data_IF_631024046329
#
_entry.id   IF_631024046329
#
_cell.length_a   1.000
_cell.length_b   1.000
_cell.length_c   1.000
_cell.angle_alpha   90.00
_cell.angle_beta   90.00
_cell.angle_gamma   90.00
#
_symmetry.space_group_name_H-M   'P 1'
#
loop_
_entity.id
_entity.type
_entity.pdbx_description
1 polymer ?
#
# COMPACT_ATOMS: atom_id res chain seq x y z
N UNK A 1 -2.26 -10.31 15.81
CA UNK A 1 -2.60 -9.47 14.76
C UNK A 1 -2.36 -10.47 13.39
N UNK A 2 -3.13 -10.08 12.73
CA UNK A 2 -3.09 -11.03 11.32
C UNK A 2 -1.95 -10.58 10.60
N UNK A 3 -1.00 -11.53 10.08
CA UNK A 3 0.44 -11.77 9.50
C UNK A 3 0.06 -10.97 8.23
N UNK A 4 0.85 -9.59 7.90
CA UNK A 4 0.86 -9.03 6.82
C UNK A 4 2.52 -8.75 6.04
N UNK A 5 2.08 -8.97 5.28
CA UNK A 5 3.44 -9.28 4.07
C UNK A 5 3.47 -8.34 3.42
N UNK A 6 4.12 -6.88 3.25
CA UNK A 6 4.51 -5.91 2.39
C UNK A 6 4.95 -6.86 0.83
N UNK A 7 4.25 -7.05 -0.55
CA UNK A 7 4.99 -7.17 -1.65
C UNK A 7 5.61 -6.24 -2.50
N UNK A 8 5.13 -5.12 -2.66
CA UNK A 8 5.60 -4.32 -3.63
C UNK A 8 5.66 -2.76 -3.15
N UNK A 9 6.47 -1.83 -3.45
CA UNK A 9 6.28 -0.34 -3.39
C UNK A 9 6.41 0.61 -4.21
N UNK A 10 5.69 0.68 -5.19
CA UNK A 10 6.02 1.44 -6.40
C UNK A 10 5.72 2.97 -6.34
N UNK A 11 5.71 3.77 -6.95
CA UNK A 11 5.53 5.59 -7.82
C UNK A 11 4.34 5.15 -8.91
N UNK A 12 3.08 5.41 -8.30
CA UNK A 12 1.79 6.04 -8.69
C UNK A 12 1.40 6.84 -9.05
N UNK A 13 1.34 7.40 -10.38
CA UNK A 13 0.27 9.00 -10.84
C UNK A 13 -1.41 8.40 -10.19
N UNK A 14 -1.89 8.64 -9.09
CA UNK A 14 -3.23 8.88 -8.82
C UNK A 14 -4.06 9.94 -9.59
N UNK A 15 -4.82 9.70 -9.91
CA UNK A 15 -5.95 11.60 -10.18
C UNK A 15 -6.35 10.97 -8.71
N UNK A 16 -6.20 12.58 -8.54
CA UNK A 16 -7.38 13.53 -6.92
C UNK A 16 -8.72 13.13 -7.77
N UNK A 17 -9.80 13.70 -7.08
CA UNK A 17 -11.13 14.11 -7.42
C UNK A 17 -11.47 15.44 -7.68
N UNK A 18 -10.74 16.30 -7.91
CA UNK A 18 -10.45 17.72 -8.54
C UNK A 18 -9.39 17.34 -9.67
N UNK A 19 -9.29 16.01 -10.46
CA UNK A 19 -8.56 15.94 -11.48
C UNK A 19 -7.36 16.04 -11.69
N UNK A 20 -6.76 16.33 -10.58
CA UNK A 20 -5.48 16.45 -10.90
C UNK A 20 -4.94 15.33 -10.54
N UNK A 21 -3.22 15.49 -11.62
CA UNK A 21 -2.64 14.36 -11.02
C UNK A 21 -1.53 14.38 -9.61
N UNK A 22 -1.68 13.79 -9.22
CA UNK A 22 -0.58 13.34 -7.82
C UNK A 22 -0.14 12.11 -7.68
N UNK A 23 1.39 12.27 -7.22
CA UNK A 23 2.32 10.94 -7.30
C UNK A 23 2.44 10.54 -6.07
N UNK A 24 2.13 9.30 -5.92
CA UNK A 24 1.99 9.03 -4.28
C UNK A 24 2.35 7.00 -4.54
N UNK A 25 2.54 6.46 -3.57
CA UNK A 25 3.20 5.23 -3.43
C UNK A 25 2.09 4.18 -3.13
N UNK A 26 2.22 3.14 -4.31
CA UNK A 26 1.00 2.27 -3.88
C UNK A 26 1.49 0.96 -3.22
N UNK A 27 1.37 0.51 -1.73
CA UNK A 27 2.04 -0.23 -1.51
C UNK A 27 1.17 -1.88 -1.68
N UNK A 28 1.73 -2.47 -2.19
CA UNK A 28 0.73 -3.97 -2.34
C UNK A 28 1.00 -4.93 -1.43
N UNK A 29 0.21 -4.97 -0.37
CA UNK A 29 -0.02 -6.18 0.50
C UNK A 29 -0.21 -7.17 0.73
N UNK A 30 -0.07 -8.28 1.20
CA UNK A 30 -1.21 -9.59 0.94
C UNK A 30 -1.05 -10.30 2.55
N UNK A 31 -1.65 -11.20 3.07
CA UNK A 31 -2.86 -11.19 4.13
C UNK A 31 -3.11 -12.85 3.83
N UNK A 32 -2.95 -13.85 4.89
CA UNK A 32 -2.93 -15.12 4.70
C UNK A 32 -4.53 -15.49 3.91
N UNK A 33 -5.68 -14.77 4.43
CA UNK A 33 -7.28 -14.10 4.59
C UNK A 33 -7.57 -13.62 3.77
N UNK A 34 -6.96 -12.83 3.24
CA UNK A 34 -7.47 -11.29 2.28
C UNK A 34 -6.53 -11.52 1.09
N UNK A 35 -7.35 -11.76 -0.06
CA UNK A 35 -6.04 -11.64 -1.60
C UNK A 35 -5.30 -10.14 -1.31
N UNK A 36 -4.11 -10.16 -2.36
CA UNK A 36 -3.24 -8.92 -2.35
C UNK A 36 -4.60 -7.32 -2.67
N UNK A 37 -3.92 -6.58 -1.78
CA UNK A 37 -4.77 -5.50 -1.56
C UNK A 37 -3.42 -3.69 -1.82
N UNK A 38 -4.01 -2.94 -2.14
CA UNK A 38 -3.26 -1.64 -2.42
C UNK A 38 -3.62 -0.70 -1.60
N UNK A 39 -2.47 0.19 -0.57
CA UNK A 39 -3.10 1.13 -0.29
C UNK A 39 -2.39 2.21 -1.06
N UNK A 40 -2.30 3.54 -1.27
CA UNK A 40 -2.07 4.66 -1.64
C UNK A 40 -1.51 5.76 -0.23
N UNK A 41 -0.23 5.99 -0.55
CA UNK A 41 0.65 6.56 0.27
C UNK A 41 0.54 7.63 0.05
N UNK A 42 1.00 8.82 0.59
CA UNK A 42 1.87 10.50 -0.25
C UNK A 42 3.68 10.10 -0.27
N UNK A 43 3.99 10.40 -1.33
CA UNK A 43 4.90 10.45 -1.44
C UNK A 43 6.16 11.29 -0.64
N UNK A 44 5.85 12.00 0.07
CA UNK A 44 6.43 12.32 0.85
C UNK A 44 6.58 11.85 1.93
N UNK A 45 6.10 10.42 2.28
CA UNK A 45 6.50 9.25 3.43
C UNK A 45 7.51 8.48 2.68
N UNK A 46 8.38 8.72 1.59
CA UNK A 46 9.05 8.03 1.02
C UNK A 46 10.28 8.62 0.02
N UNK A 47 11.07 7.79 0.33
CA UNK A 47 11.99 7.76 -0.12
C UNK A 47 12.59 7.11 -1.57
N UNK A 48 13.41 7.60 -2.78
CA UNK A 48 13.97 6.04 -3.40
C UNK A 48 14.79 5.46 -3.04
N UNK A 49 14.55 3.97 -3.19
CA UNK A 49 15.61 3.23 -3.01
C UNK A 49 16.67 3.43 -3.50
N UNK A 50 18.23 3.22 -2.62
CA UNK A 50 19.36 3.27 -3.41
C UNK A 50 19.16 2.08 -4.56
N UNK A 51 20.45 2.44 -5.44
CA UNK A 51 20.94 0.86 -6.34
C UNK A 51 21.29 -0.94 -5.67
N UNK A 52 21.75 -0.45 -4.32
CA UNK A 52 21.84 -1.60 -3.63
C UNK A 52 20.85 -2.21 -2.73
N UNK A 53 19.93 -1.62 -2.57
CA UNK A 53 18.71 -1.69 -2.03
C UNK A 53 17.86 -2.41 -3.00
N UNK A 54 17.97 -1.78 -4.49
CA UNK A 54 17.04 -2.20 -5.70
C UNK A 54 17.39 -3.46 -5.83
N UNK A 55 19.19 -3.86 -5.83
CA UNK A 55 19.45 -4.99 -6.21
C UNK A 55 19.28 -6.50 -5.26
N UNK A 56 18.75 -5.70 -3.84
CA UNK A 56 18.36 -6.68 -2.99
C UNK A 56 17.05 -6.52 -2.74
N UNK A 57 16.24 -6.18 -3.23
CA UNK A 57 14.70 -5.95 -3.49
C UNK A 57 14.09 -5.40 -4.66
N UNK A 58 14.29 -5.82 -5.64
CA UNK A 58 13.99 -5.21 -6.90
C UNK A 58 12.26 -4.74 -6.87
N UNK A 59 11.15 -5.26 -6.24
CA UNK A 59 9.54 -5.39 -5.82
C UNK A 59 9.63 -3.86 -4.74
N UNK A 60 10.57 -2.86 -4.31
CA UNK A 60 10.52 -1.83 -3.65
C UNK A 60 11.47 -0.73 -4.03
N UNK A 61 10.67 -0.08 -5.08
CA UNK A 61 11.48 0.93 -6.02
C UNK A 61 11.73 2.31 -4.95
N UNK A 62 10.48 2.33 -3.87
CA UNK A 62 10.53 3.36 -2.65
C UNK A 62 10.83 2.47 -1.70
N UNK A 63 11.48 3.27 -0.59
CA UNK A 63 11.20 2.90 1.03
C UNK A 63 10.93 3.68 1.77
N UNK A 64 9.88 3.62 3.09
CA UNK A 64 10.05 4.71 4.43
C UNK A 64 11.19 5.30 4.53
N UNK A 65 10.97 6.37 4.27
CA UNK A 65 12.41 7.50 4.74
C UNK A 65 12.14 7.49 5.87
N UNK A 66 11.78 6.94 7.28
CA UNK A 66 11.88 6.97 8.25
C UNK A 66 10.90 6.15 9.31
N UNK A 67 11.05 6.29 10.98
CA UNK A 67 10.23 5.28 11.11
C UNK A 67 8.66 5.57 11.46
N UNK A 68 8.58 6.88 11.39
CA UNK A 68 7.45 7.37 11.80
C UNK A 68 6.47 7.37 10.06
N UNK A 69 7.26 7.42 9.20
CA UNK A 69 6.52 6.57 7.29
C UNK A 69 6.33 5.55 7.63
N UNK A 70 7.23 4.95 8.29
CA UNK A 70 6.63 3.13 8.35
C UNK A 70 5.89 3.23 9.67
N UNK A 71 5.14 3.41 10.42
CA UNK A 71 4.06 3.78 11.17
C UNK A 71 2.85 3.76 10.49
N UNK A 72 3.28 5.16 9.42
CA UNK A 72 2.01 5.46 9.07
C UNK A 72 1.33 4.47 7.32
N UNK A 73 2.73 3.82 7.27
CA UNK A 73 2.15 2.61 6.51
C UNK A 73 1.73 1.58 7.01
N UNK A 74 1.72 1.26 8.21
CA UNK A 74 1.51 0.04 8.78
C UNK A 74 -0.13 0.67 9.45
N UNK A 75 -0.28 1.60 9.71
CA UNK A 75 -1.70 2.13 10.41
C UNK A 75 -2.74 1.96 8.82
N UNK A 76 -1.99 2.66 7.93
CA UNK A 76 -3.14 2.82 7.23
C UNK A 76 -3.32 1.23 6.10
N UNK A 77 -2.69 0.53 5.97
CA UNK A 77 -2.56 -1.52 5.95
C UNK A 77 -3.81 -1.87 7.14
N UNK A 78 -3.64 -1.14 7.82
CA UNK A 78 -4.09 -2.04 9.33
C UNK A 78 -5.87 -1.18 9.05
N UNK A 79 -6.30 0.22 8.52
CA UNK A 79 -7.13 0.44 7.99
C UNK A 79 -7.60 -0.13 7.49
N UNK A 80 -7.09 -0.47 6.38
CA UNK A 80 -8.06 -1.18 5.08
C UNK A 80 -8.62 -2.32 5.70
N UNK A 81 -7.58 -3.47 6.32
CA UNK A 81 -7.74 -4.74 6.87
C UNK A 81 -8.91 -4.20 7.66
N UNK A 82 -9.00 -3.38 8.58
CA UNK A 82 -10.29 -3.25 9.27
C UNK A 82 -11.65 -2.60 8.78
N UNK A 83 -11.01 -2.07 7.43
CA UNK A 83 -12.59 -1.53 6.19
C UNK A 83 -13.21 -2.83 5.87
N UNK A 84 -12.08 -4.14 5.35
CA UNK A 84 -12.61 -5.45 4.74
C UNK A 84 -13.48 -6.26 5.55
N UNK A 85 -12.77 -6.11 7.19
CA UNK A 85 -13.47 -7.36 7.75
C UNK A 85 -14.30 -6.59 8.11
N UNK A 86 -14.71 -5.52 8.37
CA UNK A 86 -16.68 -5.02 8.79
C UNK A 86 -17.23 -4.76 7.63
N UNK A 87 -17.03 -4.92 6.36
CA UNK A 87 -17.95 -5.11 5.21
C UNK A 87 -18.71 -6.64 5.10
N UNK A 88 -19.60 -6.32 5.13
CA UNK A 88 -20.33 -7.88 4.56
C UNK A 88 -20.58 -8.03 3.68
N UNK A 89 -20.10 -9.35 2.97
CA UNK A 89 -20.16 -9.86 2.10
C UNK A 89 -20.67 -9.62 1.36
N UNK A 90 -20.57 -8.37 -0.33
CA UNK A 90 -21.54 -8.13 -0.90
C UNK A 90 -21.89 -9.78 -1.96
N UNK A 91 -23.14 -9.76 -1.02
CA UNK A 91 -24.22 -11.37 -2.19
C UNK A 91 -24.22 -10.22 -3.28
N UNK A 92 -23.34 -10.64 -4.51
CA UNK A 92 -24.53 -10.44 -5.73
C UNK A 92 -25.28 -11.63 -6.10
N UNK A 93 -26.54 -11.08 -6.19
CA UNK A 93 -27.57 -12.06 -6.54
C UNK A 93 -27.31 -12.09 -8.76
N UNK A 94 -26.98 -13.20 -8.86
CA UNK A 94 -26.35 -13.09 -10.60
C UNK A 94 -28.33 -13.41 -10.78
N UNK A 95 -28.73 -12.50 -11.88
CA UNK A 95 -30.00 -12.93 -12.81
C UNK A 95 -30.40 -14.53 -12.95
#
# INVERSE_FOLDING_TARGET
>A
MAQVTVLRRELVTALTPDGRAEERIAVTYSTPVIPPRRVFLPLTLYRPATPQEIQNNPRFSHLPKDQNAQSEELKAIAQDIDLISRAPPQLFELP
#
